data_IF_792763824432
#
_entry.id   IF_792763824432
#
_cell.length_a   1.000
_cell.length_b   1.000
_cell.length_c   1.000
_cell.angle_alpha   90.00
_cell.angle_beta   90.00
_cell.angle_gamma   90.00
#
_symmetry.space_group_name_H-M   'P 1'
#
loop_
_entity.id
_entity.type
_entity.pdbx_description
1 polymer ?
#
# COMPACT_ATOMS: atom_id res chain seq x y z
N UNK A 1 14.14 46.80 -0.40
CA UNK A 1 13.49 45.67 0.41
C UNK A 1 14.19 44.71 -0.65
N UNK A 2 14.18 43.70 -1.22
CA UNK A 2 14.83 43.03 -2.83
C UNK A 2 13.58 41.97 -2.61
N UNK A 3 13.00 41.97 -3.88
CA UNK A 3 11.73 42.18 -4.73
C UNK A 3 11.61 40.43 -5.57
N UNK A 4 11.97 39.49 -5.15
CA UNK A 4 12.15 38.25 -5.22
C UNK A 4 12.32 36.97 -3.90
N UNK A 5 11.21 37.49 -2.86
CA UNK A 5 11.10 36.24 -2.42
C UNK A 5 10.21 34.98 -3.60
N UNK A 6 10.86 33.95 -4.17
CA UNK A 6 10.80 32.86 -4.62
C UNK A 6 10.00 32.15 -3.36
N UNK A 7 8.56 31.92 -3.03
CA UNK A 7 7.99 31.50 -2.19
C UNK A 7 7.67 30.34 -2.85
N UNK A 8 7.87 29.12 -2.72
CA UNK A 8 8.06 27.82 -3.07
C UNK A 8 6.81 27.58 -2.08
N UNK A 9 5.39 27.18 -3.11
CA UNK A 9 4.11 26.81 -2.38
C UNK A 9 4.22 25.84 -2.07
N UNK A 10 4.90 24.92 -1.22
CA UNK A 10 4.87 23.99 -0.12
C UNK A 10 3.54 23.24 0.13
N UNK A 11 1.99 24.00 0.45
CA UNK A 11 1.27 23.87 0.34
C UNK A 11 0.28 23.30 -0.49
N UNK A 12 0.84 23.46 -2.01
CA UNK A 12 0.62 23.33 -3.31
C UNK A 12 0.99 21.38 -3.43
N UNK A 13 2.19 21.69 -3.41
CA UNK A 13 2.87 20.17 -3.68
C UNK A 13 1.87 19.78 -2.42
N UNK A 14 2.29 19.62 -1.27
CA UNK A 14 1.79 18.83 0.03
C UNK A 14 -0.04 18.49 -0.44
N UNK A 15 -0.45 19.15 -0.47
CA UNK A 15 -1.98 19.37 -0.63
C UNK A 15 -2.36 17.98 -2.41
N UNK A 16 -1.63 18.49 -3.42
CA UNK A 16 -1.61 17.62 -4.56
C UNK A 16 -0.94 16.24 -4.37
N UNK A 17 -0.05 16.14 -3.94
CA UNK A 17 0.42 15.03 -3.05
C UNK A 17 -0.28 14.40 -2.31
N UNK A 18 -1.22 14.52 -1.41
CA UNK A 18 -2.26 13.88 -0.58
C UNK A 18 -3.74 13.65 -1.35
N UNK A 19 -3.85 14.34 -2.77
CA UNK A 19 -5.02 14.29 -3.61
C UNK A 19 -4.68 13.09 -4.29
N UNK A 20 -3.04 13.10 -4.98
CA UNK A 20 -3.05 12.09 -5.96
C UNK A 20 -2.73 10.37 -5.14
N UNK A 21 -2.34 10.43 -3.34
CA UNK A 21 -2.24 9.64 -3.14
C UNK A 21 -3.49 8.75 -2.29
N UNK A 22 -4.33 9.44 -2.67
CA UNK A 22 -5.78 9.16 -1.72
C UNK A 22 -6.19 8.61 -3.34
N UNK A 23 -6.33 9.11 -4.26
CA UNK A 23 -7.14 9.00 -5.81
C UNK A 23 -6.04 7.12 -6.31
N UNK A 24 -4.85 7.64 -6.41
CA UNK A 24 -3.99 6.11 -5.80
C UNK A 24 -4.51 4.82 -5.43
N UNK A 25 -4.48 5.38 -4.06
CA UNK A 25 -4.70 4.25 -3.24
C UNK A 25 -6.57 3.70 -3.43
N UNK A 26 -7.25 4.50 -3.57
CA UNK A 26 -8.96 4.35 -3.75
C UNK A 26 -8.91 3.38 -5.12
N UNK A 27 -8.13 4.05 -6.12
CA UNK A 27 -8.04 3.82 -7.20
C UNK A 27 -7.34 2.19 -7.45
N UNK A 28 -6.35 1.63 -6.83
CA UNK A 28 -5.86 0.62 -6.23
C UNK A 28 -6.72 -0.38 -5.52
N UNK A 29 -7.43 0.22 -4.52
CA UNK A 29 -8.17 -0.72 -3.84
C UNK A 29 -9.60 -0.82 -4.83
N UNK A 30 -9.94 -0.19 -5.69
CA UNK A 30 -10.72 -0.49 -6.50
C UNK A 30 -10.55 -1.40 -7.80
N UNK A 31 -9.39 -1.46 -8.52
CA UNK A 31 -8.94 -2.53 -9.22
C UNK A 31 -8.49 -3.57 -9.39
N UNK A 32 -8.13 -3.87 -7.83
CA UNK A 32 -7.77 -4.83 -7.78
C UNK A 32 -8.58 -5.47 -6.27
N UNK A 33 -9.58 -4.79 -5.88
CA UNK A 33 -10.91 -5.14 -4.85
C UNK A 33 -11.25 -7.11 -4.49
N UNK A 34 -10.98 -7.84 -5.74
CA UNK A 34 -10.96 -9.03 -5.77
C UNK A 34 -9.42 -9.69 -5.50
N UNK A 35 -8.10 -8.81 -5.39
CA UNK A 35 -7.13 -9.71 -5.55
C UNK A 35 -6.30 -9.33 -4.09
N UNK A 36 -6.43 -8.10 -3.63
CA UNK A 36 -6.16 -7.65 -2.56
C UNK A 36 -6.40 -8.33 -1.04
N UNK A 37 -5.52 -8.91 -0.69
CA UNK A 37 -5.67 -9.29 0.69
C UNK A 37 -5.43 -8.42 1.48
N UNK A 38 -6.05 -8.70 3.42
CA UNK A 38 -5.76 -7.39 4.18
C UNK A 38 -4.38 -7.15 4.47
N UNK A 39 -4.13 -6.04 4.52
CA UNK A 39 -2.60 -5.37 4.67
C UNK A 39 -1.89 -5.05 3.63
N UNK A 40 -2.59 -5.03 2.15
CA UNK A 40 -2.08 -4.69 0.74
C UNK A 40 -2.23 -3.10 0.80
N UNK A 41 -2.69 -2.77 1.30
CA UNK A 41 -3.39 -1.53 1.17
C UNK A 41 -2.25 -0.86 2.32
N UNK A 42 -1.81 -1.22 3.46
CA UNK A 42 -0.46 -0.78 4.09
C UNK A 42 0.70 -1.00 3.36
N UNK A 43 0.75 -2.20 2.71
CA UNK A 43 2.15 -1.96 2.28
C UNK A 43 1.91 -0.74 0.47
N UNK A 44 1.15 -1.12 0.39
CA UNK A 44 0.58 0.52 -1.07
C UNK A 44 1.11 1.42 -0.60
N UNK A 45 0.66 1.44 0.75
CA UNK A 45 1.04 3.07 1.75
C UNK A 45 2.44 3.47 2.20
N UNK A 46 3.08 2.29 2.72
CA UNK A 46 4.50 2.23 2.53
C UNK A 46 5.08 2.58 1.08
N UNK A 47 4.69 2.47 0.21
CA UNK A 47 5.29 2.63 -0.74
C UNK A 47 4.97 3.72 -1.02
N UNK A 48 3.68 5.04 -0.72
CA UNK A 48 3.25 5.89 -1.24
C UNK A 48 3.93 7.11 -0.09
N UNK A 49 3.95 6.70 0.74
CA UNK A 49 4.38 7.70 2.54
C UNK A 49 5.91 8.36 1.58
N UNK A 50 7.17 7.25 1.26
CA UNK A 50 8.05 7.80 1.21
C UNK A 50 8.11 8.85 -0.33
N UNK A 51 7.19 8.96 -1.36
CA UNK A 51 7.57 9.94 -2.54
C UNK A 51 7.22 10.90 -1.75
N UNK A 52 5.93 11.18 -0.66
CA UNK A 52 6.26 12.99 0.25
C UNK A 52 7.22 13.26 0.39
N UNK A 53 7.56 12.25 1.04
CA UNK A 53 8.59 12.16 1.89
C UNK A 53 9.86 13.18 1.14
N UNK A 54 10.17 13.02 -0.23
CA UNK A 54 11.06 13.57 -1.27
C UNK A 54 10.50 14.68 -1.31
N UNK A 55 9.33 15.11 -1.47
CA UNK A 55 9.09 16.89 -1.98
C UNK A 55 9.48 17.34 -0.72
N UNK A 56 9.07 16.97 0.44
CA UNK A 56 9.45 17.83 1.59
C UNK A 56 10.89 17.93 1.66
N UNK A 57 11.74 16.90 1.23
CA UNK A 57 12.47 16.93 1.11
C UNK A 57 13.64 18.20 0.45
N UNK A 58 12.99 17.51 -0.96
CA UNK A 58 13.33 18.79 -2.22
C UNK A 58 13.37 20.23 -1.17
N UNK A 59 12.41 20.84 -0.97
CA UNK A 59 12.38 22.40 -0.34
C UNK A 59 13.31 22.27 1.00
N UNK A 60 13.89 21.81 1.75
CA UNK A 60 14.61 21.73 2.65
C UNK A 60 16.47 21.06 2.26
N UNK A 61 16.79 22.27 1.68
CA UNK A 61 18.42 21.79 1.21
C UNK A 61 19.44 21.51 2.25
N UNK A 62 18.94 21.93 3.31
CA UNK A 62 19.54 21.58 5.60
C UNK A 62 19.25 20.33 5.86
N UNK A 63 18.81 19.13 5.16
CA UNK A 63 18.00 17.85 5.53
C UNK A 63 19.65 17.20 5.82
N UNK A 64 19.87 16.09 6.90
CA UNK A 64 20.82 15.25 7.11
C UNK A 64 21.03 14.61 6.05
N UNK A 65 22.24 14.54 5.76
CA UNK A 65 22.76 14.00 4.57
C UNK A 65 23.48 12.26 5.09
N UNK A 66 23.20 11.12 4.70
CA UNK A 66 23.59 10.06 5.21
C UNK A 66 24.86 9.75 3.48
N UNK A 67 26.12 9.49 3.36
CA UNK A 67 26.45 8.79 2.29
C UNK A 67 26.37 9.84 0.88
N UNK A 68 25.89 11.51 1.49
CA UNK A 68 25.79 12.05 0.48
C UNK A 68 24.21 12.30 0.10
N UNK A 69 23.36 11.39 0.41
CA UNK A 69 21.99 11.32 -0.37
C UNK A 69 20.96 11.76 1.43
N UNK A 70 20.20 12.47 1.38
CA UNK A 70 19.52 13.03 2.32
C UNK A 70 18.36 11.85 2.85
N UNK A 71 18.62 11.61 4.35
CA UNK A 71 18.36 10.62 4.99
C UNK A 71 16.67 10.20 4.66
N UNK A 72 15.85 11.13 3.76
CA UNK A 72 14.05 10.34 3.39
C UNK A 72 14.53 9.75 2.14
N UNK A 73 15.72 9.75 1.15
CA UNK A 73 16.05 8.95 -0.01
C UNK A 73 16.17 7.37 0.60
N UNK A 74 16.32 7.25 1.51
CA UNK A 74 17.25 6.04 2.25
C UNK A 74 16.11 5.07 2.62
N UNK A 75 15.38 5.82 3.69
CA UNK A 75 13.57 5.55 3.99
C UNK A 75 13.07 5.17 3.03
N UNK A 76 12.70 5.81 1.81
CA UNK A 76 12.16 5.61 0.66
C UNK A 76 12.78 4.55 -0.13
N UNK A 77 13.96 4.30 -0.41
CA UNK A 77 14.22 2.85 -0.75
C UNK A 77 13.98 1.67 -0.49
N UNK A 78 14.21 1.69 1.20
CA UNK A 78 14.23 0.68 1.93
C UNK A 78 12.67 0.26 1.88
N UNK A 79 11.53 1.54 2.45
CA UNK A 79 10.28 1.06 2.54
C UNK A 79 9.87 0.35 1.27
N UNK A 80 10.19 1.12 0.04
CA UNK A 80 9.39 0.76 -1.42
C UNK A 80 10.07 -1.02 -1.28
N UNK A 81 11.21 -1.03 -1.55
CA UNK A 81 11.94 -2.27 -1.56
C UNK A 81 11.15 -3.42 -0.56
N UNK A 82 11.34 -2.69 0.56
CA UNK A 82 10.49 -3.75 1.35
C UNK A 82 9.13 -4.56 1.02
N UNK A 83 8.33 -3.19 0.85
CA UNK A 83 6.65 -3.61 0.38
C UNK A 83 6.56 -4.17 -0.65
N UNK A 84 7.78 -3.76 -1.85
CA UNK A 84 7.44 -4.00 -2.88
C UNK A 84 7.56 -5.83 -2.74
N UNK A 85 8.69 -6.25 -2.48
CA UNK A 85 9.56 -7.59 -1.93
C UNK A 85 7.85 -8.54 -1.15
N UNK A 86 7.61 -7.85 -0.20
CA UNK A 86 6.53 -8.75 0.67
C UNK A 86 4.85 -8.74 -0.21
N UNK A 87 4.64 -7.54 -1.17
CA UNK A 87 3.68 -8.20 -2.28
C UNK A 87 4.05 -9.25 -3.12
N UNK A 88 5.05 -8.95 -3.39
CA UNK A 88 5.39 -10.28 -4.09
C UNK A 88 5.15 -11.39 -4.05
N UNK A 89 5.78 -11.76 -2.34
CA UNK A 89 5.92 -13.20 -2.14
C UNK A 89 4.72 -13.37 -1.43
N UNK A 90 3.45 -12.30 -1.21
CA UNK A 90 2.48 -12.38 -1.03
C UNK A 90 1.83 -13.03 -2.06
N UNK A 91 1.61 -12.37 -3.57
CA UNK A 91 1.03 -12.96 -4.71
C UNK A 91 1.38 -13.84 -5.53
N UNK A 92 2.57 -14.69 -5.25
CA UNK A 92 3.39 -15.73 -5.40
C UNK A 92 2.88 -16.88 -4.44
N UNK A 93 2.18 -16.67 -3.70
CA UNK A 93 1.18 -17.89 -3.06
C UNK A 93 0.06 -18.13 -3.57
N UNK A 94 -0.03 -19.35 -4.89
CA UNK A 94 -1.21 -19.32 -5.23
C UNK A 94 -2.18 -20.13 -4.17
N UNK A 95 -3.53 -19.86 -3.93
CA UNK A 95 -4.71 -20.75 -3.20
C UNK A 95 -4.07 -21.92 -2.95
N UNK A 96 -3.64 -22.74 -1.89
CA UNK A 96 -3.18 -24.07 -1.44
C UNK A 96 -4.69 -24.72 -2.63
N UNK A 97 -4.16 -25.78 -3.57
CA UNK A 97 -5.56 -26.72 -4.11
C UNK A 97 -6.55 -27.02 -3.39
N UNK A 98 -6.48 -27.35 -2.23
CA UNK A 98 -7.05 -27.92 -1.10
C UNK A 98 -8.12 -26.97 -0.28
N UNK A 99 -7.36 -25.47 -0.61
CA UNK A 99 -8.44 -23.93 0.19
C UNK A 99 -9.47 -24.14 -1.34
N UNK A 100 -8.95 -24.09 -2.55
CA UNK A 100 -9.63 -23.90 -4.10
C UNK A 100 -11.02 -24.89 -3.95
N UNK A 101 -10.59 -26.42 -3.85
CA UNK A 101 -11.11 -27.11 -3.49
C UNK A 101 -13.00 -27.46 -2.70
N UNK A 102 -12.30 -26.91 -1.41
CA UNK A 102 -13.23 -26.63 -0.26
C UNK A 102 -14.03 -25.57 -0.64
N UNK A 103 -13.29 -24.75 -1.49
CA UNK A 103 -14.56 -23.24 -1.81
C UNK A 103 -15.25 -23.48 -2.76
N UNK A 104 -15.40 -24.37 -3.69
CA UNK A 104 -15.69 -25.09 -4.75
C UNK A 104 -17.26 -25.73 -4.24
N UNK A 105 -16.42 -26.93 -3.60
CA UNK A 105 -17.16 -28.02 -2.62
C UNK A 105 -17.98 -27.19 -1.90
N UNK A 106 -18.03 -26.16 -1.10
CA UNK A 106 -18.76 -25.05 -0.28
C UNK A 106 -20.04 -24.52 -0.89
N UNK A 107 -19.09 -23.93 -1.90
CA UNK A 107 -20.19 -23.49 -3.50
C UNK A 107 -21.17 -24.11 -3.89
N UNK A 108 -20.70 -25.69 -4.04
CA UNK A 108 -22.13 -26.30 -4.23
C UNK A 108 -22.92 -27.33 -3.33
N UNK A 109 -22.92 -26.40 -2.65
CA UNK A 109 -23.49 -27.30 -1.43
C UNK A 109 -24.96 -26.75 -1.37
N UNK A 110 -25.91 -27.26 -0.98
CA UNK A 110 -27.31 -26.30 -0.87
C UNK A 110 -27.23 -25.61 0.69
N UNK A 111 -27.89 -24.32 0.63
CA UNK A 111 -27.42 -23.41 1.20
C UNK A 111 -28.48 -23.97 2.61
N UNK A 112 -28.69 -25.33 3.46
CA UNK A 112 -29.10 -25.65 4.46
C UNK A 112 -27.64 -25.86 4.83
N UNK A 113 -26.90 -26.72 4.26
CA UNK A 113 -25.84 -27.60 4.96
C UNK A 113 -24.53 -26.44 4.95
N UNK A 114 -24.35 -25.86 3.91
CA UNK A 114 -23.38 -24.57 4.22
C UNK A 114 -23.64 -23.68 5.69
N UNK A 115 -24.83 -23.40 5.91
CA UNK A 115 -24.84 -22.67 6.82
C UNK A 115 -24.05 -24.04 8.48
N UNK A 116 -24.44 -25.45 8.74
CA UNK A 116 -23.98 -26.19 9.52
C UNK A 116 -22.88 -26.19 9.41
N UNK A 117 -21.80 -26.02 8.15
CA UNK A 117 -20.29 -26.29 7.90
C UNK A 117 -20.01 -25.13 8.53
N UNK A 118 -20.54 -23.89 8.65
CA UNK A 118 -20.17 -22.11 8.50
C UNK A 118 -19.90 -22.57 10.41
N UNK A 119 -21.29 -23.18 11.21
CA UNK A 119 -20.87 -23.18 12.49
C UNK A 119 -20.26 -23.79 13.00
N UNK A 120 -19.79 -25.14 12.22
CA UNK A 120 -18.96 -26.11 12.73
C UNK A 120 -17.30 -25.42 13.00
N UNK A 121 -17.13 -24.54 11.87
CA UNK A 121 -16.02 -24.02 11.67
C UNK A 121 -15.81 -22.70 12.47
N UNK A 122 -16.45 -22.32 13.44
CA UNK A 122 -16.29 -21.41 14.57
C UNK A 122 -16.32 -22.08 16.02
N UNK A 123 -16.63 -23.39 16.05
CA UNK A 123 -16.26 -24.08 17.19
C UNK A 123 -15.01 -24.67 17.17
N UNK A 124 -14.42 -24.86 15.76
CA UNK A 124 -12.73 -25.33 15.84
C UNK A 124 -11.87 -24.57 16.07
#
# INVERSE_FOLDING_TARGET
MPLSTRFHPTFLYESLWNAIGVVLLLWVSRRYADRLRRGDIFLLYLIWYPLGRFLVEFQRPDAWKILGLPTAQWIAIVSIGVAAFLLWRRHQRPPAEGEVLLDVMVKRLPRAQRRALERKKRES
#
